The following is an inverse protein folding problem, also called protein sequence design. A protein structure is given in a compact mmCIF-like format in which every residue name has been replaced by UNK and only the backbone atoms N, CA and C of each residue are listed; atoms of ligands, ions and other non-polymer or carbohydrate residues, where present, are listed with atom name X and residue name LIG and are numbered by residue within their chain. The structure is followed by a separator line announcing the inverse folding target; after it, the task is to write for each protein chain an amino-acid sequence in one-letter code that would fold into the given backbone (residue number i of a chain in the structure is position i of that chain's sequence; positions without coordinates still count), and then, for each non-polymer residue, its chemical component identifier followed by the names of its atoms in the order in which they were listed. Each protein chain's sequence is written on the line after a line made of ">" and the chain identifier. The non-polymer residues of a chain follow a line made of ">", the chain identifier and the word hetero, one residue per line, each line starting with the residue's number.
data_IF_614695491802
#
_entry.id   IF_614695491802
#
_cell.length_a   1.000
_cell.length_b   1.000
_cell.length_c   1.000
_cell.angle_alpha   90.00
_cell.angle_beta   90.00
_cell.angle_gamma   90.00
#
_symmetry.space_group_name_H-M   'P 1'
#
loop_
_entity.id
_entity.type
_entity.pdbx_description
1 polymer ?
#
# COMPACT_ATOMS: atom_id res chain seq x y z
N UNK A 1 9.23 26.71 4.35
CA UNK A 1 10.19 25.40 3.98
C UNK A 1 8.82 24.60 3.59
N UNK A 2 9.15 23.92 2.01
CA UNK A 2 8.38 23.53 0.94
C UNK A 2 7.55 21.97 1.42
N UNK A 3 6.06 22.27 1.60
CA UNK A 3 5.18 20.64 2.15
C UNK A 3 4.58 20.22 0.64
N UNK A 4 6.08 19.88 -0.27
CA UNK A 4 6.11 19.47 -1.44
C UNK A 4 5.85 18.05 -1.52
N UNK A 5 5.99 17.23 -0.06
CA UNK A 5 5.70 15.49 -0.38
C UNK A 5 4.34 15.10 -0.25
N UNK A 6 3.52 15.74 0.99
CA UNK A 6 2.19 15.56 0.64
C UNK A 6 1.06 15.26 -0.73
N UNK A 7 1.30 16.64 -1.57
CA UNK A 7 1.18 16.80 -2.68
C UNK A 7 1.43 16.03 -4.19
N UNK A 8 2.48 15.29 -3.80
CA UNK A 8 3.05 14.20 -5.21
C UNK A 8 2.64 12.97 -4.33
N UNK A 9 2.27 12.67 -3.20
CA UNK A 9 1.99 11.31 -2.65
C UNK A 9 0.25 11.75 -2.81
N UNK A 10 -0.59 12.54 -3.00
CA UNK A 10 -1.92 12.82 -3.00
C UNK A 10 -2.19 12.53 -4.54
N UNK A 11 -1.74 13.42 -5.31
CA UNK A 11 -2.12 13.33 -7.05
C UNK A 11 -1.32 12.19 -7.21
N UNK A 12 -0.76 11.53 -6.86
CA UNK A 12 -0.36 9.73 -7.49
C UNK A 12 -1.64 9.02 -6.89
N UNK A 13 -1.92 9.17 -5.52
CA UNK A 13 -3.10 8.08 -4.95
C UNK A 13 -4.54 8.84 -6.03
N UNK A 14 -4.56 9.74 -6.54
CA UNK A 14 -6.02 10.19 -7.02
C UNK A 14 -5.58 9.78 -8.38
N UNK A 15 -4.44 9.54 -8.94
CA UNK A 15 -4.31 9.08 -10.12
C UNK A 15 -4.56 7.34 -10.11
N UNK A 16 -4.34 7.02 -8.93
CA UNK A 16 -4.74 5.77 -8.97
C UNK A 16 -6.04 5.29 -9.21
N UNK A 17 -6.64 5.87 -7.83
CA UNK A 17 -8.10 5.82 -7.92
C UNK A 17 -8.75 6.32 -9.45
N UNK A 18 -8.90 7.30 -9.79
CA UNK A 18 -9.11 8.00 -11.42
C UNK A 18 -8.99 6.55 -12.48
N UNK A 19 -7.37 6.27 -12.14
CA UNK A 19 -7.28 5.04 -13.11
C UNK A 19 -8.48 3.83 -13.14
N UNK A 20 -8.68 3.19 -11.92
CA UNK A 20 -9.65 1.99 -12.09
C UNK A 20 -10.72 2.03 -11.91
N UNK A 21 -11.46 3.66 -11.47
CA UNK A 21 -12.57 4.12 -11.90
C UNK A 21 -12.82 4.27 -13.65
N UNK A 22 -12.22 4.70 -14.52
CA UNK A 22 -11.79 4.98 -15.54
C UNK A 22 -12.05 3.00 -16.34
N UNK A 23 -11.69 2.14 -15.72
CA UNK A 23 -11.44 0.74 -16.41
C UNK A 23 -12.93 -0.09 -15.67
N UNK A 24 -13.92 0.70 -15.08
CA UNK A 24 -15.08 -0.30 -14.63
C UNK A 24 -15.29 -0.21 -13.10
N UNK A 25 -14.38 0.09 -12.07
CA UNK A 25 -14.73 -0.23 -10.71
C UNK A 25 -14.21 1.14 -10.08
N UNK A 26 -15.84 1.15 -10.49
CA UNK A 26 -16.30 2.91 -9.73
C UNK A 26 -16.28 2.80 -8.09
N UNK A 27 -16.49 1.58 -7.85
CA UNK A 27 -16.37 1.52 -5.88
C UNK A 27 -15.22 1.66 -5.33
N UNK A 28 -13.99 1.74 -6.10
CA UNK A 28 -12.67 2.05 -5.68
C UNK A 28 -12.76 3.65 -5.89
N UNK A 29 -12.70 4.27 -4.72
CA UNK A 29 -13.24 5.80 -4.24
C UNK A 29 -11.78 6.35 -3.38
N UNK A 30 -10.89 5.64 -2.87
CA UNK A 30 -10.15 5.96 -1.78
C UNK A 30 -8.45 4.75 -2.17
N UNK A 31 -8.08 5.41 -2.13
CA UNK A 31 -6.77 4.72 -1.62
C UNK A 31 -5.83 5.88 -1.15
N UNK A 32 -5.15 4.87 -0.29
CA UNK A 32 -3.71 5.12 0.82
C UNK A 32 -2.11 4.52 0.48
N UNK A 33 -1.41 5.39 0.13
CA UNK A 33 0.37 5.07 -0.19
C UNK A 33 0.95 5.13 1.20
N UNK A 34 1.25 3.93 1.20
CA UNK A 34 1.82 3.36 2.64
C UNK A 34 3.64 3.19 2.07
N UNK A 35 4.96 3.52 3.31
CA UNK A 35 5.98 2.92 3.16
C UNK A 35 6.30 1.88 4.02
N UNK A 36 6.84 1.17 3.62
CA UNK A 36 6.74 -0.46 4.36
C UNK A 36 8.54 0.21 4.66
N UNK A 37 9.06 -0.08 6.04
CA UNK A 37 10.71 -0.40 6.24
C UNK A 37 10.54 -1.55 7.26
N UNK A 38 11.56 -2.37 6.90
CA UNK A 38 12.24 -3.34 7.54
C UNK A 38 12.47 -2.45 9.01
N UNK A 39 12.46 -3.04 9.97
CA UNK A 39 13.46 -2.28 11.70
C UNK A 39 14.38 -2.81 12.06
N UNK A 40 13.69 -4.25 11.89
CA UNK A 40 14.49 -5.37 12.56
C UNK A 40 13.93 -6.98 11.84
N UNK A 41 15.04 -8.16 12.33
CA UNK A 41 14.54 -8.92 11.96
C UNK A 41 15.05 -9.26 10.39
N UNK A 42 15.37 -10.96 10.07
CA UNK A 42 15.33 -11.05 8.73
C UNK A 42 13.96 -11.62 8.29
N UNK A 43 13.67 -12.23 6.55
CA UNK A 43 12.39 -12.88 6.42
C UNK A 43 11.86 -14.22 6.94
N UNK A 44 12.77 -15.49 7.50
CA UNK A 44 12.49 -16.32 8.36
C UNK A 44 12.15 -16.30 9.81
N UNK A 45 12.70 -15.13 10.33
CA UNK A 45 12.28 -14.94 11.20
C UNK A 45 10.97 -14.03 11.28
N UNK A 46 10.60 -13.11 10.78
CA UNK A 46 9.79 -12.67 10.88
C UNK A 46 8.16 -13.20 10.34
N UNK A 47 8.51 -14.14 9.50
CA UNK A 47 7.56 -15.06 9.15
C UNK A 47 7.27 -15.83 10.12
N UNK A 48 7.82 -16.26 10.86
CA UNK A 48 7.87 -17.58 11.69
C UNK A 48 6.90 -16.81 12.74
N UNK A 49 7.27 -15.71 13.54
CA UNK A 49 6.45 -14.82 14.27
C UNK A 49 5.30 -14.26 13.76
N UNK A 50 5.23 -14.21 12.65
CA UNK A 50 4.20 -13.86 11.87
C UNK A 50 2.64 -15.08 11.92
N UNK A 51 3.35 -16.34 11.51
CA UNK A 51 2.50 -17.32 11.17
C UNK A 51 2.35 -17.65 13.07
N UNK A 52 2.53 -17.33 14.01
CA UNK A 52 2.53 -17.97 15.09
C UNK A 52 1.26 -16.94 15.28
N UNK A 53 1.46 -15.58 15.84
CA UNK A 53 0.06 -14.57 15.65
C UNK A 53 -0.99 -14.94 15.07
N UNK A 54 -1.01 -15.63 13.86
CA UNK A 54 -2.26 -16.67 13.15
C UNK A 54 -2.90 -17.19 14.02
N UNK A 55 -1.75 -18.49 14.24
CA UNK A 55 -2.27 -19.57 15.04
C UNK A 55 -3.01 -19.41 16.08
N UNK A 56 -2.27 -18.34 16.82
CA UNK A 56 -2.91 -17.92 18.22
C UNK A 56 -3.67 -16.81 17.80
N UNK A 57 -4.82 -16.61 17.18
CA UNK A 57 -5.33 -15.39 16.35
C UNK A 57 -5.03 -14.36 17.14
N UNK A 58 -4.11 -13.73 17.52
CA UNK A 58 -3.73 -11.98 17.99
C UNK A 58 -2.95 -11.49 16.84
N UNK A 59 -3.36 -10.20 16.86
CA UNK A 59 -2.64 -9.20 15.96
C UNK A 59 -1.13 -9.22 16.07
N UNK A 60 -0.54 -9.36 14.22
CA UNK A 60 0.63 -9.55 14.26
C UNK A 60 1.58 -8.42 14.40
N UNK A 61 2.71 -8.59 15.08
CA UNK A 61 3.74 -7.64 15.88
C UNK A 61 4.27 -6.97 14.56
N UNK A 62 3.38 -6.14 13.57
CA UNK A 62 3.90 -5.25 12.49
C UNK A 62 5.15 -4.20 12.73
N UNK A 63 4.85 -3.34 14.18
CA UNK A 63 5.80 -2.31 14.95
C UNK A 63 6.73 -2.83 15.56
N UNK A 64 7.03 -4.04 15.77
CA UNK A 64 8.40 -4.57 16.21
C UNK A 64 9.26 -4.76 15.09
N UNK A 65 8.64 -5.39 13.77
CA UNK A 65 9.48 -5.41 12.85
C UNK A 65 9.32 -4.34 11.81
N UNK A 66 8.72 -3.57 11.32
CA UNK A 66 8.23 -2.61 10.35
C UNK A 66 8.13 -1.33 11.20
N UNK A 67 8.24 -0.33 9.97
CA UNK A 67 8.10 1.02 9.95
C UNK A 67 7.03 0.93 8.82
N UNK A 68 5.77 1.69 9.25
CA UNK A 68 4.45 1.74 7.76
C UNK A 68 3.86 3.32 8.00
N UNK A 69 4.58 3.72 7.18
CA UNK A 69 4.38 5.50 7.11
C UNK A 69 3.23 5.70 5.90
N UNK A 70 2.02 6.78 6.04
CA UNK A 70 1.21 6.95 5.27
C UNK A 70 2.50 8.08 4.47
N UNK A 71 1.97 8.10 3.32
CA UNK A 71 2.81 8.70 2.09
C UNK A 71 1.90 9.45 1.17
N UNK A 72 1.01 8.93 0.80
CA UNK A 72 -0.18 9.71 0.01
C UNK A 72 -1.40 9.50 -0.04
N UNK A 73 -2.32 10.10 -0.11
CA UNK A 73 -3.66 9.70 0.13
C UNK A 73 -4.65 10.39 -0.68
N UNK A 74 -6.02 9.52 -1.20
CA UNK A 74 -6.86 10.39 -2.22
C UNK A 74 -8.23 9.58 -1.60
N UNK A 75 -9.28 10.23 -1.39
CA UNK A 75 -10.75 10.14 -1.19
C UNK A 75 -11.48 11.11 -1.39
N UNK A 76 -12.66 10.87 -1.49
CA UNK A 76 -13.48 11.56 -2.19
C UNK A 76 -15.01 12.16 -0.86
N UNK A 77 -14.47 11.74 0.14
CA UNK A 77 -15.27 11.32 1.17
C UNK A 77 -14.46 11.94 3.02
N UNK A 78 -12.81 11.78 2.84
CA UNK A 78 -12.03 11.79 4.12
C UNK A 78 -10.86 12.84 3.85
N UNK A 79 -10.13 13.45 4.93
CA UNK A 79 -8.76 13.77 4.54
C UNK A 79 -7.72 13.22 4.70
N UNK A 80 -6.68 12.84 4.61
CA UNK A 80 -5.38 12.78 4.55
C UNK A 80 -5.03 12.51 6.10
N UNK A 81 -5.51 13.41 7.11
CA UNK A 81 -5.10 13.80 8.36
C UNK A 81 -6.18 12.35 9.15
N UNK A 82 -7.38 12.17 8.21
CA UNK A 82 -8.13 11.49 9.26
C UNK A 82 -7.95 10.24 8.56
N UNK A 83 -7.69 10.08 7.64
CA UNK A 83 -6.97 8.63 7.60
C UNK A 83 -5.87 7.85 7.89
N UNK A 84 -4.80 9.27 7.94
CA UNK A 84 -3.70 9.24 8.95
C UNK A 84 -3.76 8.45 10.12
N UNK A 85 -5.34 8.92 10.72
CA UNK A 85 -5.46 8.42 12.60
C UNK A 85 -5.98 7.35 12.08
N UNK A 86 -7.13 6.64 11.06
CA UNK A 86 -7.64 5.43 11.18
C UNK A 86 -6.56 4.16 10.79
N UNK A 87 -5.54 4.38 10.26
CA UNK A 87 -4.58 3.48 9.73
C UNK A 87 -5.03 2.18 10.42
N UNK A 88 -5.13 2.31 11.55
CA UNK A 88 -4.69 1.16 12.45
C UNK A 88 -5.97 0.56 12.84
N UNK A 89 -7.13 1.24 12.54
CA UNK A 89 -8.75 0.53 12.30
C UNK A 89 -9.14 0.02 10.82
N UNK A 90 -8.06 0.47 10.04
CA UNK A 90 -8.63 0.10 8.78
C UNK A 90 -7.93 -0.10 7.92
N UNK A 91 -6.63 -0.53 8.56
CA UNK A 91 -5.77 -1.69 7.71
C UNK A 91 -6.21 -2.87 8.55
N UNK A 92 -6.80 -3.69 8.15
CA UNK A 92 -7.48 -4.39 8.73
C UNK A 92 -6.26 -5.91 9.13
N UNK A 93 -6.58 -6.70 9.72
CA UNK A 93 -5.45 -8.08 10.53
C UNK A 93 -5.11 -8.72 9.24
N UNK A 94 -5.99 -9.15 8.24
CA UNK A 94 -5.83 -9.92 7.18
C UNK A 94 -4.56 -8.87 6.16
N UNK A 95 -5.07 -8.05 5.96
CA UNK A 95 -4.06 -6.61 5.26
C UNK A 95 -2.35 -6.69 5.49
N UNK A 96 -2.38 -6.43 7.03
CA UNK A 96 -1.38 -6.46 7.96
C UNK A 96 -0.65 -7.81 8.47
N UNK A 97 -1.53 -9.27 8.05
CA UNK A 97 -0.13 -10.34 8.22
C UNK A 97 0.69 -10.31 6.66
N UNK A 98 -0.05 -9.56 5.37
CA UNK A 98 0.85 -9.70 4.42
C UNK A 98 1.98 -8.74 4.13
N UNK A 99 2.13 -7.88 5.18
CA UNK A 99 3.25 -6.76 5.26
C UNK A 99 4.65 -7.55 4.89
N UNK A 100 5.27 -8.44 5.62
CA UNK A 100 6.29 -9.09 5.01
C UNK A 100 6.17 -9.61 3.51
N UNK A 101 5.01 -10.20 3.47
CA UNK A 101 5.51 -10.69 1.67
C UNK A 101 4.88 -8.98 0.92
N UNK A 102 4.48 -8.25 1.18
CA UNK A 102 4.46 -6.77 0.21
C UNK A 102 6.05 -6.59 -0.03
N UNK A 103 6.76 -6.46 1.88
CA UNK A 103 8.44 -5.54 1.65
C UNK A 103 9.15 -6.96 1.14
N UNK A 104 9.42 -8.11 1.07
CA UNK A 104 10.45 -9.30 0.78
C UNK A 104 9.80 -10.37 -0.56
N UNK A 105 8.89 -9.58 -1.24
CA UNK A 105 8.20 -10.26 -2.11
C UNK A 105 9.04 -9.52 -3.78
N UNK A 106 9.64 -9.85 -4.87
CA UNK A 106 9.42 -8.91 -5.73
C UNK A 106 8.02 -8.50 -6.41
N UNK A 107 7.95 -7.24 -6.85
CA UNK A 107 6.82 -6.86 -7.25
C UNK A 107 6.37 -7.57 -8.39
N UNK A 108 4.95 -8.04 -8.89
CA UNK A 108 3.78 -7.62 -8.53
C UNK A 108 3.45 -7.62 -7.21
N UNK A 109 2.94 -7.72 -5.99
CA UNK A 109 2.56 -8.31 -5.15
C UNK A 109 1.33 -7.37 -4.87
N UNK A 110 -0.37 -8.61 -4.97
CA UNK A 110 -1.37 -8.24 -5.34
C UNK A 110 -2.29 -9.26 -3.56
N UNK A 111 -2.89 -8.22 -2.38
CA UNK A 111 -3.45 -9.25 -1.81
C UNK A 111 -5.04 -8.44 -1.74
N UNK A 112 -5.55 -9.14 -1.35
CA UNK A 112 -7.16 -9.04 -1.14
C UNK A 112 -7.61 -9.37 0.30
N UNK A 113 -8.65 -8.56 1.24
CA UNK A 113 -9.08 -8.97 2.21
C UNK A 113 -10.49 -9.00 2.10
N UNK A 114 -11.70 -10.41 1.28
CA UNK A 114 -12.46 -10.37 0.77
C UNK A 114 -13.90 -10.26 1.92
N UNK A 115 -13.00 -10.22 3.34
CA UNK A 115 -13.82 -9.84 4.33
C UNK A 115 -14.22 -9.14 5.09
N UNK A 116 -13.66 -7.53 4.27
CA UNK A 116 -13.46 -6.50 4.94
C UNK A 116 -14.56 -5.62 4.28
N UNK A 117 -15.48 -5.11 4.95
CA UNK A 117 -16.70 -4.29 4.66
C UNK A 117 -16.18 -3.07 3.71
N UNK A 118 -16.47 -2.74 2.73
CA UNK A 118 -16.41 -1.68 1.84
C UNK A 118 -16.56 0.15 2.35
N UNK A 119 -16.01 0.40 3.63
CA UNK A 119 -16.29 1.55 4.29
C UNK A 119 -14.56 1.20 4.54
N UNK A 120 -13.66 -0.04 4.42
CA UNK A 120 -11.87 0.10 4.69
C UNK A 120 -11.42 -0.48 3.61
N UNK A 121 -9.87 -0.27 3.97
CA UNK A 121 -9.38 -0.81 2.69
C UNK A 121 -9.35 -2.70 2.29
N UNK A 122 -9.75 -2.98 1.33
CA UNK A 122 -9.82 -4.28 1.47
C UNK A 122 -8.63 -5.12 0.67
N UNK A 123 -7.93 -4.33 -0.10
CA UNK A 123 -6.98 -4.59 -1.07
C UNK A 123 -5.75 -4.02 -0.54
N UNK A 124 -4.06 -4.37 -0.48
CA UNK A 124 -3.11 -4.06 -0.46
C UNK A 124 -2.26 -4.62 -1.38
N UNK A 125 -1.35 -3.50 -2.34
CA UNK A 125 -0.47 -3.87 -3.40
C UNK A 125 0.28 -3.59 -3.25
N UNK A 126 1.50 -4.41 -4.14
CA UNK A 126 3.11 -3.33 -4.60
C UNK A 126 3.51 -3.81 -5.81
N UNK A 127 3.73 -2.62 -6.56
CA UNK A 127 3.64 -2.80 -7.96
C UNK A 127 4.71 -2.34 -8.60
N UNK A 128 5.93 -1.56 -7.64
CA UNK A 128 7.46 -2.03 -8.31
C UNK A 128 8.14 -2.58 -7.06
N UNK A 129 9.27 -2.89 -7.19
CA UNK A 129 10.45 -3.66 -6.40
C UNK A 129 10.86 -2.12 -4.87
N UNK A 130 11.51 -3.00 -4.11
CA UNK A 130 11.63 -1.83 -3.01
C UNK A 130 12.63 -0.95 -3.66
N UNK A 131 12.80 0.98 -2.86
CA UNK A 131 13.49 1.79 -3.29
C UNK A 131 13.91 2.29 -2.19
N UNK A 132 15.15 2.28 -1.93
CA UNK A 132 16.16 2.68 -1.05
C UNK A 132 15.72 2.20 0.31
N UNK A 133 15.01 1.13 0.36
CA UNK A 133 15.23 -0.07 1.45
C UNK A 133 13.66 0.31 2.07
N UNK A 134 12.62 0.33 1.06
CA UNK A 134 11.17 1.09 1.34
C UNK A 134 10.75 0.34 0.19
N UNK A 135 9.36 -0.47 0.61
CA UNK A 135 8.43 -0.98 -0.05
C UNK A 135 7.18 0.17 -0.55
N UNK A 136 6.41 0.64 -1.16
CA UNK A 136 5.68 1.19 -1.35
C UNK A 136 3.98 0.24 -1.91
N UNK A 137 3.60 0.65 -0.19
CA UNK A 137 2.24 -0.41 -0.79
C UNK A 137 1.14 0.63 -1.01
N UNK A 138 0.02 0.30 -1.58
CA UNK A 138 -1.11 0.81 -2.30
C UNK A 138 -2.37 0.36 -1.40
N UNK A 139 -2.75 0.95 -0.36
CA UNK A 139 -4.42 0.00 0.40
C UNK A 139 -5.46 1.08 -0.51
N UNK A 140 -6.23 0.24 -1.30
CA UNK A 140 -7.67 0.17 -2.04
C UNK A 140 -8.80 0.05 -1.05
N UNK A 141 -9.94 0.56 -1.10
CA UNK A 141 -11.46 -0.11 -0.56
C UNK A 141 -11.77 -0.64 -2.33
N UNK A 142 -13.02 -1.36 -1.70
CA UNK A 142 -13.59 -2.23 -2.99
C UNK A 142 -12.91 -2.98 -3.59
N UNK A 143 -12.12 -3.63 -3.67
CA UNK A 143 -11.95 -4.59 -4.43
C UNK A 143 -12.72 -6.01 -4.32
N UNK A 144 -13.47 -6.24 -5.60
CA UNK A 144 -14.35 -7.66 -5.31
C UNK A 144 -13.07 -8.54 -6.20
N UNK A 145 -13.36 -9.69 -6.51
CA UNK A 145 -13.26 -10.56 -7.28
C UNK A 145 -13.04 -10.46 -8.76
N UNK A 146 -13.58 -9.40 -9.34
CA UNK A 146 -13.42 -8.80 -10.83
C UNK A 146 -12.08 -7.98 -10.75
N UNK A 147 -11.88 -7.65 -10.09
CA UNK A 147 -10.81 -6.71 -9.48
C UNK A 147 -9.30 -7.43 -9.36
N UNK A 148 -9.43 -8.69 -9.07
CA UNK A 148 -8.50 -9.48 -8.92
C UNK A 148 -8.18 -9.93 -10.71
N UNK A 149 -9.01 -10.60 -10.75
CA UNK A 149 -8.92 -11.30 -12.21
C UNK A 149 -8.25 -10.05 -13.46
N UNK A 150 -9.16 -8.65 -13.24
CA UNK A 150 -8.58 -7.84 -13.89
C UNK A 150 -6.71 -7.19 -13.90
N UNK A 151 -6.41 -7.08 -12.24
CA UNK A 151 -5.09 -7.36 -12.24
C UNK A 151 -4.33 -8.28 -12.92
N UNK A 152 -4.28 -9.45 -12.81
CA UNK A 152 -3.99 -10.89 -13.64
C UNK A 152 -3.78 -11.14 -14.76
N UNK A 153 -4.67 -10.14 -15.35
CA UNK A 153 -4.29 -10.24 -16.86
C UNK A 153 -4.17 -9.31 -17.13
N UNK A 154 -3.81 -8.04 -16.54
CA UNK A 154 -3.10 -6.55 -16.93
C UNK A 154 -2.11 -6.77 -16.11
N UNK A 155 -1.06 -7.23 -16.52
CA UNK A 155 0.45 -7.16 -16.38
C UNK A 155 0.90 -6.47 -17.05
N UNK A 156 2.27 -5.92 -16.54
CA UNK A 156 3.38 -5.16 -17.75
C UNK A 156 2.73 -3.70 -18.29
N UNK A 157 3.27 -3.28 -18.68
CA UNK A 157 2.82 -1.82 -19.39
C UNK A 157 1.79 -0.96 -18.66
N UNK A 158 0.58 -1.32 -18.46
CA UNK A 158 -0.25 -0.86 -17.73
C UNK A 158 0.22 -0.70 -16.26
N UNK A 159 0.55 -1.16 -15.96
CA UNK A 159 0.77 -1.05 -14.13
C UNK A 159 2.14 0.05 -14.00
N UNK A 160 3.03 0.37 -15.72
CA UNK A 160 3.58 1.46 -15.65
C UNK A 160 2.85 3.29 -15.97
N UNK A 161 1.92 2.50 -16.57
CA UNK A 161 0.89 3.88 -17.18
C UNK A 161 -0.04 3.94 -15.71
N UNK A 162 -0.60 3.14 -14.97
CA UNK A 162 -1.03 3.40 -13.45
C UNK A 162 0.13 4.11 -12.79
N UNK A 163 0.87 3.92 -12.80
CA UNK A 163 2.03 4.38 -11.79
C UNK A 163 2.95 5.84 -12.47
N UNK A 164 2.36 6.21 -14.08
CA UNK A 164 3.21 7.49 -14.07
C UNK A 164 3.60 8.24 -13.10
N UNK A 165 5.05 8.38 -13.70
CA UNK A 165 5.32 9.69 -12.65
C UNK A 165 5.46 8.90 -11.56
N UNK A 166 4.78 8.16 -10.30
CA UNK A 166 5.18 7.38 -8.99
C UNK A 166 6.94 7.11 -8.64
N UNK A 167 7.47 6.46 -10.31
CA UNK A 167 9.14 6.49 -9.67
C UNK A 167 9.42 8.07 -9.90
N UNK A 168 9.13 9.20 -10.45
CA UNK A 168 9.91 10.42 -10.54
C UNK A 168 9.29 10.86 -8.70
N UNK A 169 8.52 10.73 -8.26
CA UNK A 169 7.91 10.85 -7.05
C UNK A 169 8.91 10.15 -5.95
N UNK A 170 9.02 8.75 -6.01
CA UNK A 170 10.55 8.11 -5.59
C UNK A 170 11.37 8.47 -5.98
N UNK A 171 12.28 9.20 -7.14
CA UNK A 171 13.44 9.02 -7.40
C UNK A 171 13.60 10.99 -6.56
N UNK A 172 12.55 11.54 -6.54
CA UNK A 172 12.82 13.26 -5.81
C UNK A 172 12.87 12.67 -3.94
N UNK A 173 12.17 11.59 -3.72
CA UNK A 173 12.33 11.17 -2.31
C UNK A 173 14.09 10.50 -2.51
N UNK A 174 14.25 9.76 -3.01
CA UNK A 174 15.77 8.71 -3.08
C UNK A 174 16.67 10.11 -2.92
N UNK A 175 16.53 10.95 -4.13
CA UNK A 175 17.62 12.37 -3.83
C UNK A 175 18.04 13.39 -2.97
N UNK A 176 16.49 13.10 -1.95
CA UNK A 176 16.82 14.63 -0.46
C UNK A 176 17.36 13.21 0.57
N UNK A 177 17.21 12.27 0.46
CA UNK A 177 17.60 11.19 1.84
C UNK A 177 19.17 10.90 1.68
N UNK A 178 19.61 11.23 0.06
CA UNK A 178 21.25 11.52 0.24
C UNK A 178 21.55 12.84 0.28
N UNK A 179 20.83 13.81 0.94
CA UNK A 179 20.88 15.27 1.38
C UNK A 179 21.09 15.58 3.09
N UNK A 180 20.73 14.56 4.02
CA UNK A 180 20.84 14.31 4.97
C UNK A 180 22.03 13.51 5.60
#
# INVERSE_FOLDING_TARGET
>A
MKNTHPLQGNEAAERIVRYFQANGFAGITEALIIRIRVKAGDRPEIDSVFEAAHEQEVPPPVRQYFEVKPFGHFSDFRSFDEAKSAIHTDFTQALRMEIPRVFFDPAPVVIDDALASGTKYDALMKITDNVDGYAIGILLNDPDASFLEYIGTHHGKDWQQIMGNLEITTASLASEINLL
#
